data_IF_970301588807
#
_entry.id   IF_970301588807
#
_cell.length_a   1.000
_cell.length_b   1.000
_cell.length_c   1.000
_cell.angle_alpha   90.00
_cell.angle_beta   90.00
_cell.angle_gamma   90.00
#
_symmetry.space_group_name_H-M   'P 1'
#
loop_
_entity.id
_entity.type
_entity.pdbx_description
1 polymer ?
#
# COMPACT_ATOMS: atom_id res chain seq x y z
N UNK A 1 17.61 4.60 6.56
CA UNK A 1 16.67 5.09 5.73
C UNK A 1 17.04 6.54 5.69
N UNK A 2 16.81 7.41 4.84
CA UNK A 2 16.69 8.66 4.67
C UNK A 2 15.30 9.04 5.02
N UNK A 3 15.20 10.27 5.40
CA UNK A 3 13.44 10.60 5.97
C UNK A 3 13.08 11.16 4.36
N UNK A 4 11.59 10.61 4.40
CA UNK A 4 10.96 10.38 2.94
C UNK A 4 9.83 12.08 3.28
N UNK A 5 10.38 13.22 2.84
CA UNK A 5 9.70 14.34 3.26
C UNK A 5 8.48 14.97 2.44
N UNK A 6 8.09 14.29 1.07
CA UNK A 6 6.60 14.41 0.92
C UNK A 6 5.95 13.74 0.01
N UNK A 7 4.89 13.98 -0.31
CA UNK A 7 3.52 13.19 -0.98
C UNK A 7 3.22 13.25 -2.05
N UNK A 8 3.58 12.89 -3.50
CA UNK A 8 3.13 13.54 -4.20
C UNK A 8 1.43 12.43 -5.07
N UNK A 9 0.55 12.96 -5.73
CA UNK A 9 -0.53 12.58 -6.09
C UNK A 9 -0.69 13.19 -7.48
N UNK A 10 -0.41 12.32 -8.60
CA UNK A 10 -0.93 12.60 -10.35
C UNK A 10 -2.36 11.98 -10.51
N UNK A 11 -2.58 12.43 -11.16
CA UNK A 11 -3.91 12.41 -12.14
C UNK A 11 -3.92 11.62 -13.34
N UNK A 12 -4.29 10.62 -14.04
CA UNK A 12 -4.22 10.31 -15.48
C UNK A 12 -5.77 10.30 -16.15
N UNK A 13 -5.91 11.06 -16.98
CA UNK A 13 -7.48 11.14 -17.46
C UNK A 13 -7.26 10.48 -18.98
N UNK A 14 -7.64 9.25 -18.77
CA UNK A 14 -8.29 8.59 -19.57
C UNK A 14 -7.14 7.21 -20.31
N UNK A 15 -7.81 6.27 -20.91
CA UNK A 15 -7.15 5.23 -21.46
C UNK A 15 -5.59 5.31 -22.13
N UNK A 16 -5.50 6.85 -22.64
CA UNK A 16 -4.52 7.65 -22.98
C UNK A 16 -3.49 7.51 -21.38
N UNK A 17 -2.51 7.00 -21.27
CA UNK A 17 -2.04 7.49 -20.01
C UNK A 17 -0.99 8.38 -20.24
N UNK A 18 -1.22 9.73 -20.00
CA UNK A 18 -0.72 10.78 -20.36
C UNK A 18 -0.04 11.00 -19.05
N UNK A 19 1.23 10.26 -18.84
CA UNK A 19 2.22 10.33 -17.65
C UNK A 19 3.11 11.69 -17.78
N UNK A 20 3.04 12.16 -16.79
CA UNK A 20 4.03 13.46 -16.61
C UNK A 20 5.11 12.36 -16.95
N UNK A 21 5.77 13.64 -18.41
CA UNK A 21 7.54 13.70 -18.73
C UNK A 21 8.47 14.18 -17.65
N UNK A 22 8.62 12.95 -16.43
CA UNK A 22 9.65 13.25 -15.97
C UNK A 22 11.14 13.24 -16.31
N UNK A 23 11.51 13.04 -17.53
CA UNK A 23 12.50 13.03 -18.04
C UNK A 23 12.95 14.29 -18.42
N UNK A 24 12.40 15.62 -18.50
CA UNK A 24 12.12 17.16 -18.73
C UNK A 24 12.73 17.44 -17.45
N UNK A 25 12.58 16.86 -16.27
CA UNK A 25 13.12 17.74 -14.85
C UNK A 25 14.40 17.87 -14.74
N UNK A 26 14.77 18.32 -14.06
CA UNK A 26 16.73 18.66 -13.65
C UNK A 26 17.04 17.65 -13.52
N UNK A 27 18.27 17.57 -13.74
CA UNK A 27 19.24 16.14 -13.13
C UNK A 27 19.47 16.14 -11.80
N UNK A 28 19.86 17.06 -11.66
CA UNK A 28 19.98 17.32 -10.12
C UNK A 28 18.82 16.91 -9.35
N UNK A 29 17.54 16.97 -9.62
CA UNK A 29 16.53 16.44 -9.05
C UNK A 29 16.20 15.19 -9.01
N UNK A 30 16.14 14.57 -10.23
CA UNK A 30 16.37 13.13 -10.57
C UNK A 30 17.00 12.14 -10.32
N UNK A 31 18.42 12.85 -9.76
CA UNK A 31 19.46 12.15 -9.33
C UNK A 31 20.21 11.27 -10.80
N UNK A 32 19.84 12.14 -12.20
CA UNK A 32 19.94 11.35 -13.43
C UNK A 32 18.91 9.89 -13.74
N UNK A 33 18.19 10.11 -12.84
CA UNK A 33 17.47 8.25 -12.55
C UNK A 33 15.95 8.27 -13.64
N UNK A 34 15.46 7.35 -14.20
CA UNK A 34 14.61 6.96 -14.50
C UNK A 34 13.48 7.62 -13.09
N UNK A 35 11.94 7.15 -13.64
CA UNK A 35 10.84 7.22 -12.21
C UNK A 35 10.95 6.06 -11.95
N UNK A 36 10.69 4.68 -12.06
CA UNK A 36 11.31 3.47 -11.43
C UNK A 36 12.34 3.47 -11.03
N UNK A 37 13.41 3.73 -11.61
CA UNK A 37 14.81 3.50 -10.36
C UNK A 37 14.40 4.82 -9.48
N UNK A 38 14.10 5.90 -9.66
CA UNK A 38 14.02 6.92 -8.63
C UNK A 38 12.93 6.34 -7.82
N UNK A 39 12.06 5.61 -7.92
CA UNK A 39 10.51 5.16 -7.07
C UNK A 39 11.81 3.84 -6.60
N UNK A 40 11.81 3.48 -6.68
CA UNK A 40 12.35 2.13 -6.18
C UNK A 40 13.46 2.40 -4.90
N UNK A 41 14.88 3.69 -5.77
CA UNK A 41 15.55 4.30 -4.78
C UNK A 41 15.07 5.07 -3.24
N UNK A 42 13.77 6.01 -3.84
CA UNK A 42 13.86 7.09 -2.96
C UNK A 42 12.30 7.23 -2.31
N UNK A 43 11.21 6.08 -3.35
CA UNK A 43 10.01 5.97 -3.05
C UNK A 43 9.83 4.89 -2.17
N UNK A 44 8.27 4.28 -2.15
CA UNK A 44 7.71 3.74 -1.45
C UNK A 44 7.00 2.71 -2.64
N UNK A 45 7.87 2.59 -3.78
CA UNK A 45 7.46 2.13 -5.07
C UNK A 45 5.84 3.06 -5.61
N UNK A 46 5.63 2.67 -6.68
CA UNK A 46 4.58 3.58 -6.91
C UNK A 46 2.84 3.08 -6.70
N UNK A 47 2.54 3.24 -6.08
CA UNK A 47 1.16 2.77 -5.41
C UNK A 47 -0.13 3.21 -6.23
N UNK A 48 -1.01 2.71 -6.96
CA UNK A 48 -2.02 2.94 -8.32
C UNK A 48 -3.44 2.70 -7.43
N UNK A 49 -4.50 3.85 -7.56
CA UNK A 49 -5.92 3.68 -7.53
C UNK A 49 -6.22 2.14 -8.37
N UNK A 50 -6.88 0.65 -7.75
CA UNK A 50 -7.30 0.12 -7.84
C UNK A 50 -8.67 0.54 -8.80
N UNK A 51 -9.37 1.56 -8.30
CA UNK A 51 -10.73 2.13 -9.24
C UNK A 51 -10.90 2.80 -10.06
N UNK A 52 -9.67 3.15 -10.23
CA UNK A 52 -9.29 3.77 -11.89
C UNK A 52 -8.53 3.08 -12.80
N UNK A 53 -8.35 1.93 -12.42
CA UNK A 53 -7.71 0.64 -13.50
C UNK A 53 -8.80 -0.27 -13.98
N UNK A 54 -9.94 -0.16 -13.77
CA UNK A 54 -11.24 -1.13 -13.96
C UNK A 54 -11.13 -2.13 -13.28
N UNK A 55 -11.51 -2.32 -12.06
CA UNK A 55 -11.69 -3.62 -11.68
C UNK A 55 -12.80 -3.95 -12.74
N UNK A 56 -12.72 -5.21 -12.89
CA UNK A 56 -13.96 -5.71 -14.20
C UNK A 56 -15.56 -5.44 -13.07
N UNK A 57 -15.22 -5.85 -12.01
CA UNK A 57 -16.62 -5.98 -11.23
C UNK A 57 -17.30 -5.03 -10.29
N UNK A 58 -16.87 -3.46 -10.57
CA UNK A 58 -17.09 -3.04 -8.92
C UNK A 58 -17.82 -1.41 -10.07
N UNK A 59 -19.28 -1.37 -9.67
CA UNK A 59 -19.86 -0.22 -9.68
C UNK A 59 -19.04 1.24 -9.31
N UNK A 60 -17.97 1.54 -9.91
CA UNK A 60 -17.12 2.86 -9.71
C UNK A 60 -17.73 3.67 -11.36
N UNK A 61 -18.86 4.24 -11.43
CA UNK A 61 -19.37 5.26 -12.09
C UNK A 61 -18.47 6.24 -13.27
N UNK A 62 -16.85 6.14 -13.08
CA UNK A 62 -15.54 7.23 -13.34
C UNK A 62 -14.78 5.95 -13.46
N UNK A 63 -14.84 4.86 -14.48
CA UNK A 63 -13.41 4.37 -14.82
C UNK A 63 -12.54 5.18 -15.89
N UNK A 64 -12.51 6.48 -16.11
CA UNK A 64 -11.76 7.17 -16.92
C UNK A 64 -10.74 8.02 -16.36
N UNK A 65 -10.31 7.77 -14.98
CA UNK A 65 -9.05 8.54 -13.90
C UNK A 65 -8.37 7.86 -13.03
N UNK A 66 -7.31 7.28 -13.82
CA UNK A 66 -6.53 6.36 -12.71
C UNK A 66 -5.45 7.85 -11.95
N UNK A 67 -5.38 7.18 -10.44
CA UNK A 67 -4.64 8.23 -9.51
C UNK A 67 -3.86 7.64 -9.45
N UNK A 68 -2.16 8.24 -9.23
CA UNK A 68 -1.15 7.30 -8.73
C UNK A 68 -0.41 8.15 -7.79
N UNK A 69 0.11 7.78 -6.53
CA UNK A 69 0.94 8.04 -5.47
C UNK A 69 2.34 7.43 -5.45
N UNK A 70 2.94 8.70 -5.28
CA UNK A 70 4.45 8.49 -4.81
C UNK A 70 4.93 8.84 -3.40
N UNK A 71 5.72 8.57 -2.54
CA UNK A 71 6.33 9.27 -1.96
C UNK A 71 8.00 10.10 -1.95
N UNK A 72 8.12 10.83 -2.26
CA UNK A 72 9.28 11.34 -2.88
C UNK A 72 9.93 12.72 -2.07
N UNK A 73 11.50 12.92 -2.09
CA UNK A 73 11.97 13.88 -1.77
C UNK A 73 11.54 15.35 -2.13
N UNK A 74 11.58 16.27 -1.25
CA UNK A 74 10.31 17.99 -1.68
C UNK A 74 10.84 18.35 -2.87
N UNK A 75 12.70 18.39 -3.07
CA UNK A 75 12.20 19.17 -4.24
C UNK A 75 11.88 18.72 -5.51
N UNK A 76 11.96 17.12 -5.94
CA UNK A 76 11.51 16.39 -6.45
C UNK A 76 10.02 16.58 -6.46
N UNK A 77 9.29 16.70 -6.02
CA UNK A 77 7.73 16.99 -6.12
C UNK A 77 7.26 18.65 -6.08
N UNK A 78 8.25 19.58 -5.74
CA UNK A 78 8.17 20.55 -6.28
C UNK A 78 8.45 21.08 -7.91
N UNK A 79 9.29 20.21 -8.15
CA UNK A 79 9.86 20.71 -9.69
C UNK A 79 8.84 19.56 -10.39
N UNK A 80 8.46 18.58 -10.34
CA UNK A 80 7.09 17.78 -11.09
C UNK A 80 5.77 18.55 -10.96
N UNK A 81 5.39 19.36 -10.24
CA UNK A 81 4.21 19.91 -9.67
C UNK A 81 4.53 21.46 -10.33
N UNK A 82 5.55 22.27 -10.35
CA UNK A 82 6.17 23.24 -11.21
C UNK A 82 6.12 22.69 -12.85
N UNK A 83 6.36 22.01 -13.41
CA UNK A 83 6.57 21.35 -14.86
C UNK A 83 4.78 21.01 -15.15
N UNK A 84 4.58 20.55 -14.57
CA UNK A 84 3.07 19.71 -14.64
C UNK A 84 1.91 19.92 -14.05
N UNK A 85 1.95 21.27 -13.87
CA UNK A 85 0.89 21.45 -12.70
C UNK A 85 -0.52 21.42 -12.58
N UNK A 86 -1.26 20.59 -14.48
CA UNK A 86 -2.43 20.28 -14.21
C UNK A 86 -2.55 18.64 -14.03
N UNK A 87 -0.98 17.74 -14.01
CA UNK A 87 -0.84 16.53 -13.63
C UNK A 87 -0.42 16.15 -12.52
N UNK A 88 0.24 17.08 -11.85
CA UNK A 88 0.82 16.58 -10.86
C UNK A 88 0.58 17.84 -9.26
N UNK A 89 -0.25 16.68 -8.21
CA UNK A 89 -0.34 17.93 -6.91
C UNK A 89 0.52 16.88 -5.88
N UNK A 90 1.20 17.79 -5.52
CA UNK A 90 1.46 17.89 -3.77
C UNK A 90 0.65 18.01 -2.80
N UNK A 91 0.83 16.24 -2.07
CA UNK A 91 -0.26 16.46 -1.00
C UNK A 91 -0.17 16.65 0.36
N UNK A 92 -0.35 16.91 0.73
CA UNK A 92 -0.22 16.94 2.98
C UNK A 92 -0.09 15.59 3.32
N UNK A 93 0.26 15.68 4.21
CA UNK A 93 0.66 14.13 5.00
C UNK A 93 -1.20 14.05 5.22
N UNK A 94 -2.11 14.64 5.59
CA UNK A 94 -3.13 13.80 6.01
C UNK A 94 -4.34 13.53 4.79
N UNK A 95 -4.11 15.01 3.37
CA UNK A 95 -5.18 14.17 2.21
C UNK A 95 -4.14 13.00 1.45
N UNK A 96 -3.12 12.42 1.92
CA UNK A 96 -2.90 11.59 1.28
C UNK A 96 -3.31 10.56 2.39
N UNK A 97 -2.67 10.36 3.66
CA UNK A 97 -3.45 9.19 4.54
C UNK A 97 -5.46 9.59 4.17
N UNK A 98 -6.00 10.29 3.55
CA UNK A 98 -7.27 9.79 3.27
C UNK A 98 -7.54 9.52 1.82
N UNK A 99 -6.70 10.09 0.88
CA UNK A 99 -6.69 8.81 0.27
C UNK A 99 -6.12 7.36 0.06
N UNK A 100 -5.02 7.31 0.87
CA UNK A 100 -4.45 5.33 0.73
C UNK A 100 -5.95 5.24 1.03
N UNK A 101 -6.30 5.70 2.58
CA UNK A 101 -7.20 4.88 3.47
C UNK A 101 -8.87 4.45 2.24
N UNK A 102 -9.49 5.76 1.47
CA UNK A 102 -10.35 5.78 0.89
C UNK A 102 -10.33 5.43 -0.64
N UNK A 103 -8.97 5.11 -1.17
CA UNK A 103 -9.10 4.43 -2.38
C UNK A 103 -8.19 3.33 -2.98
N UNK A 104 -7.20 3.66 -2.28
CA UNK A 104 -5.50 2.56 -2.47
C UNK A 104 -6.47 1.30 -1.19
N UNK A 105 -6.56 1.49 0.12
CA UNK A 105 -6.76 0.33 0.95
C UNK A 105 -8.22 0.10 1.61
N UNK A 106 -9.02 0.59 0.65
CA UNK A 106 -10.67 0.80 0.67
C UNK A 106 -10.91 -1.00 0.93
N UNK A 107 -10.79 -1.63 -0.40
CA UNK A 107 -10.97 -3.04 -0.44
C UNK A 107 -9.82 -4.41 -0.05
N UNK A 108 -8.94 -3.58 0.51
CA UNK A 108 -7.75 -5.22 1.65
C UNK A 108 -8.79 -5.17 2.42
N UNK A 109 -8.78 -6.14 3.21
CA UNK A 109 -9.16 -7.26 4.45
C UNK A 109 -8.86 -6.64 5.25
N UNK A 110 -9.20 -6.10 6.37
CA UNK A 110 -8.62 -5.82 7.99
C UNK A 110 -7.26 -6.76 8.48
N UNK A 111 -7.56 -8.06 8.00
CA UNK A 111 -7.01 -9.19 8.49
C UNK A 111 -6.16 -9.94 7.33
N UNK A 112 -4.57 -10.57 7.79
CA UNK A 112 -4.43 -11.40 6.64
C UNK A 112 -4.66 -12.34 7.18
N UNK A 113 -4.89 -13.37 6.38
CA UNK A 113 -5.24 -14.79 7.08
C UNK A 113 -4.57 -16.12 6.69
N UNK A 114 -3.92 -16.27 7.25
CA UNK A 114 -2.66 -17.89 7.02
C UNK A 114 -3.52 -18.97 7.39
N UNK A 115 -4.30 -19.20 6.18
CA UNK A 115 -4.93 -20.79 5.96
C UNK A 115 -4.37 -21.71 6.38
N UNK A 116 -2.54 -21.71 5.93
CA UNK A 116 -1.76 -22.85 6.26
C UNK A 116 -1.75 -23.08 7.55
N UNK A 117 -1.70 -22.40 8.17
CA UNK A 117 -1.79 -22.45 9.83
C UNK A 117 -3.12 -22.90 10.59
N UNK A 118 -4.05 -22.30 10.18
CA UNK A 118 -5.55 -22.38 10.77
C UNK A 118 -5.85 -23.91 10.21
N UNK A 119 -5.65 -24.60 8.96
CA UNK A 119 -5.66 -25.72 8.26
C UNK A 119 -4.93 -26.91 9.71
N UNK A 120 -3.55 -26.21 9.59
CA UNK A 120 -2.98 -26.96 10.46
C UNK A 120 -3.34 -27.27 11.80
N UNK A 121 -4.02 -26.11 12.29
CA UNK A 121 -4.69 -26.31 13.37
C UNK A 121 -5.89 -27.09 13.90
N UNK A 122 -7.10 -27.17 12.70
CA UNK A 122 -8.19 -27.86 12.79
C UNK A 122 -7.47 -29.15 12.25
N UNK A 123 -6.68 -29.98 11.70
CA UNK A 123 -6.26 -30.85 11.45
C UNK A 123 -5.65 -31.75 12.70
N UNK A 124 -4.85 -31.34 13.13
CA UNK A 124 -4.82 -31.53 14.60
C UNK A 124 -5.36 -31.83 15.97
N UNK A 125 -6.90 -31.01 16.29
CA UNK A 125 -7.82 -30.61 17.02
C UNK A 125 -8.88 -32.05 16.66
N UNK A 126 -8.91 -31.65 14.84
CA UNK A 126 -10.03 -33.21 14.69
C UNK A 126 -9.13 -34.65 14.90
N UNK A 127 -7.50 -34.43 14.65
CA UNK A 127 -6.96 -35.76 15.01
C UNK A 127 -7.21 -36.34 16.49
N UNK A 128 -7.26 -35.61 17.75
CA UNK A 128 -6.92 -35.66 18.56
C UNK A 128 -8.52 -35.78 19.10
N UNK A 129 -9.43 -35.57 18.64
CA UNK A 129 -10.87 -35.95 18.82
C UNK A 129 -11.50 -37.44 17.97
N UNK A 130 -10.26 -37.83 16.97
CA UNK A 130 -10.46 -39.11 17.06
C UNK A 130 -9.47 -39.73 18.01
N UNK A 131 -9.17 -39.62 18.89
CA UNK A 131 -8.40 -41.12 19.72
C UNK A 131 -6.75 -40.55 19.24
N UNK A 132 -5.97 -39.90 18.13
CA UNK A 132 -5.16 -39.67 17.20
C UNK A 132 -4.09 -38.23 17.77
N UNK A 133 -2.57 -39.14 18.50
CA UNK A 133 -2.36 -37.59 18.46
C UNK A 133 -2.45 -37.01 19.98
N UNK A 134 -1.86 -35.46 20.20
CA UNK A 134 -1.90 -35.27 21.62
C UNK A 134 -2.98 -33.98 21.43
N UNK A 135 -3.39 -33.55 22.55
CA UNK A 135 -4.32 -32.21 22.71
C UNK A 135 -3.54 -31.39 22.01
N UNK A 136 -4.30 -30.33 21.59
CA UNK A 136 -3.62 -29.07 20.94
C UNK A 136 -3.40 -28.16 22.08
N UNK A 137 -2.21 -27.69 22.18
CA UNK A 137 -1.76 -26.21 23.46
C UNK A 137 -3.07 -25.18 23.29
N UNK A 138 -4.01 -25.51 23.98
CA UNK A 138 -5.37 -24.30 24.11
C UNK A 138 -4.60 -22.87 23.98
N UNK A 139 -3.67 -22.41 24.51
CA UNK A 139 -3.19 -21.15 24.28
C UNK A 139 -2.33 -20.93 23.29
N UNK A 140 -1.92 -21.97 22.24
CA UNK A 140 -1.46 -21.77 21.15
C UNK A 140 -2.04 -21.34 19.90
N UNK A 141 -3.37 -21.94 20.07
CA UNK A 141 -4.70 -22.24 19.46
C UNK A 141 -5.45 -20.66 19.84
N UNK A 142 -5.50 -20.40 20.89
CA UNK A 142 -5.80 -18.90 21.00
C UNK A 142 -5.34 -17.80 20.65
N UNK A 143 -3.47 -17.74 20.54
CA UNK A 143 -2.83 -16.86 20.02
C UNK A 143 -2.96 -16.78 18.72
N UNK A 144 -2.58 -17.80 17.92
CA UNK A 144 -3.12 -17.88 16.57
C UNK A 144 -4.24 -17.30 15.60
N UNK A 145 -5.35 -17.11 16.40
CA UNK A 145 -6.94 -16.68 16.27
C UNK A 145 -7.17 -15.06 16.49
N UNK A 146 -5.73 -15.01 17.25
CA UNK A 146 -5.93 -13.25 17.77
C UNK A 146 -5.01 -12.00 17.20
N UNK A 147 -5.91 -11.76 16.52
CA UNK A 147 -5.27 -10.62 15.27
C UNK A 147 -4.42 -9.35 16.06
N UNK A 148 -4.35 -9.09 17.59
CA UNK A 148 -3.30 -8.62 17.95
C UNK A 148 -2.42 -9.13 18.64
N UNK A 149 -2.09 -10.64 19.14
CA UNK A 149 -1.06 -11.58 18.64
C UNK A 149 -0.10 -12.03 17.46
N UNK A 150 1.35 -11.48 18.16
CA UNK A 150 2.23 -11.92 16.92
C UNK A 150 2.24 -13.38 16.00
N UNK A 151 1.78 -14.22 16.39
CA UNK A 151 1.05 -15.83 16.39
C UNK A 151 1.21 -15.43 14.91
N UNK A 152 1.36 -16.36 14.27
CA UNK A 152 0.74 -16.41 12.68
C UNK A 152 -0.47 -17.58 12.80
N UNK A 153 -1.28 -17.03 11.70
CA UNK A 153 -2.46 -17.62 11.56
C UNK A 153 -3.66 -16.01 11.64
N UNK A 154 -4.24 -15.61 12.37
CA UNK A 154 -5.16 -14.18 11.79
C UNK A 154 -3.75 -13.00 12.01
N UNK A 155 -3.92 -12.32 11.15
CA UNK A 155 -3.21 -11.19 11.84
C UNK A 155 -3.66 -9.67 11.44
N UNK A 156 -3.93 -8.69 12.13
CA UNK A 156 -3.95 -7.02 11.21
C UNK A 156 -3.41 -7.23 10.32
N UNK A 157 -4.07 -6.88 9.08
CA UNK A 157 -3.42 -6.33 7.45
C UNK A 157 -2.70 -5.30 8.18
N UNK A 158 -1.31 -5.39 7.58
CA UNK A 158 -0.53 -3.86 7.49
C UNK A 158 -1.14 -2.65 6.63
N UNK A 159 -1.43 -3.29 5.48
CA UNK A 159 -1.53 -2.74 4.66
C UNK A 159 -2.46 -1.84 4.25
N UNK A 160 -3.89 -2.03 5.23
CA UNK A 160 -5.00 -1.76 5.50
C UNK A 160 -5.42 0.00 5.52
N UNK A 161 -4.56 0.55 6.20
CA UNK A 161 -4.47 1.82 6.43
C UNK A 161 -3.12 1.95 6.26
N UNK A 162 -3.03 3.56 6.16
CA UNK A 162 -2.15 4.37 6.25
C UNK A 162 -0.80 4.59 7.04
N UNK A 163 -1.79 4.61 8.66
CA UNK A 163 -1.14 4.15 9.78
C UNK A 163 -0.25 3.56 10.25
N UNK A 164 -0.79 1.90 9.55
CA UNK A 164 -0.56 0.66 9.69
C UNK A 164 0.51 0.43 8.70
N UNK A 165 0.70 0.85 7.54
CA UNK A 165 1.32 0.52 6.56
C UNK A 165 2.67 1.79 6.99
N UNK A 166 2.70 3.01 6.93
CA UNK A 166 3.54 3.65 7.31
C UNK A 166 5.08 3.05 8.60
N UNK A 167 4.04 2.48 9.78
CA UNK A 167 5.10 2.00 10.35
C UNK A 167 5.73 0.47 10.06
N UNK A 168 5.20 -0.48 9.14
CA UNK A 168 5.26 -1.44 8.74
C UNK A 168 6.59 -1.41 7.81
N UNK A 169 6.54 -0.42 7.12
CA UNK A 169 7.39 0.37 5.60
C UNK A 169 8.45 1.36 6.06
N UNK A 170 8.38 1.70 7.68
CA UNK A 170 9.60 2.34 8.58
C UNK A 170 9.87 3.65 7.83
N UNK A 171 8.23 4.30 7.45
CA UNK A 171 7.64 5.53 6.99
C UNK A 171 7.49 7.02 7.93
N UNK A 172 8.40 7.51 7.94
CA UNK A 172 8.26 9.22 8.46
C UNK A 172 7.85 10.14 7.69
N UNK A 173 6.77 10.77 8.16
CA UNK A 173 6.15 12.06 7.00
C UNK A 173 6.31 13.36 8.13
N UNK A 174 7.15 14.11 7.66
CA UNK A 174 7.53 15.18 8.20
C UNK A 174 6.12 16.66 7.52
#
# INVERSE_FOLDING_TARGET
LLPMKLKVRWCATSIKWDWPNLGTLPKKVTHGLKLSQFSDRFGLGMMYDPCGMGRVDDECEEHDVCYVGICVPEDYARAAAKKHPGLVTILSAKKWEEWYDTRLARDLLDEDVDLVVLQGIEVRETLYQRGHGEKPDPQRVKDALDPDHPSPGVRKNPRKTWARFSVDAGVELT
#
